data_IF_143096838563
#
_entry.id   IF_143096838563
#
_cell.length_a   1.000
_cell.length_b   1.000
_cell.length_c   1.000
_cell.angle_alpha   90.00
_cell.angle_beta   90.00
_cell.angle_gamma   90.00
#
_symmetry.space_group_name_H-M   'P 1'
#
loop_
_entity.id
_entity.type
_entity.pdbx_description
1 polymer ?
#
# COMPACT_ATOMS: atom_id res chain seq x y z
N UNK A 1 -0.59 -4.32 13.60
CA UNK A 1 -0.85 -3.52 12.54
C UNK A 1 0.11 -2.13 13.03
N UNK A 2 1.08 -1.70 12.24
CA UNK A 2 1.91 -0.49 12.67
C UNK A 2 1.03 -0.10 11.29
N UNK A 3 0.40 1.32 11.44
CA UNK A 3 0.12 2.31 10.59
C UNK A 3 0.89 3.53 9.87
N UNK A 4 1.12 3.25 8.50
CA UNK A 4 1.44 4.68 8.13
C UNK A 4 1.31 5.95 8.02
N UNK A 5 2.48 6.94 8.80
CA UNK A 5 2.03 8.11 8.95
C UNK A 5 2.21 8.99 7.93
N UNK A 6 1.98 10.16 7.12
CA UNK A 6 2.26 10.87 5.92
C UNK A 6 3.79 11.65 6.46
N UNK A 7 4.25 11.42 7.71
CA UNK A 7 5.38 12.58 8.02
C UNK A 7 6.62 11.41 7.38
N UNK A 8 5.79 10.09 7.46
CA UNK A 8 6.84 9.27 6.88
C UNK A 8 7.60 9.21 5.56
N UNK A 9 6.62 9.61 4.75
CA UNK A 9 6.46 9.57 2.96
C UNK A 9 7.94 9.69 2.61
N UNK A 10 8.55 10.96 3.03
CA UNK A 10 9.85 11.49 2.41
C UNK A 10 10.94 10.37 2.74
N UNK A 11 11.16 9.89 3.82
CA UNK A 11 11.62 8.53 4.06
C UNK A 11 11.70 7.52 3.57
N UNK A 12 10.61 7.04 3.10
CA UNK A 12 9.80 5.66 2.45
C UNK A 12 10.39 5.93 1.14
N UNK A 13 10.31 7.14 0.77
CA UNK A 13 10.97 7.61 -0.77
C UNK A 13 12.30 7.45 -0.44
N UNK A 14 13.07 7.86 0.30
CA UNK A 14 14.45 7.43 -0.12
C UNK A 14 15.37 6.14 -0.14
N UNK A 15 14.22 5.37 0.24
CA UNK A 15 14.63 3.80 0.38
C UNK A 15 13.47 2.74 -1.00
N UNK A 16 13.10 3.82 -1.73
CA UNK A 16 12.24 3.38 -2.76
C UNK A 16 10.96 2.06 -2.24
N UNK A 17 10.69 2.45 -1.22
CA UNK A 17 9.74 1.85 -0.84
C UNK A 17 8.25 2.25 -1.09
N UNK A 18 7.51 1.23 -0.68
CA UNK A 18 5.77 1.16 -1.03
C UNK A 18 4.86 1.25 -0.09
N UNK A 19 3.92 1.93 0.01
CA UNK A 19 2.66 1.86 1.26
C UNK A 19 1.88 0.86 0.40
N UNK A 20 1.16 0.26 1.24
CA UNK A 20 0.18 -0.68 0.82
C UNK A 20 -1.16 0.10 1.58
N UNK A 21 -2.40 0.11 0.72
CA UNK A 21 -3.50 0.44 1.06
C UNK A 21 -4.55 0.16 1.48
N UNK A 22 -5.48 0.35 2.07
CA UNK A 22 -6.99 -0.64 2.16
C UNK A 22 -6.12 -2.16 2.64
N UNK A 23 -5.36 -2.05 3.40
CA UNK A 23 -5.18 -3.16 4.70
C UNK A 23 -6.12 -2.93 5.55
N UNK A 24 -7.27 -3.98 5.63
CA UNK A 24 -8.58 -3.28 6.41
C UNK A 24 -8.87 -1.62 7.08
N UNK A 25 -8.88 -1.29 6.46
CA UNK A 25 -8.76 0.31 6.00
C UNK A 25 -8.03 1.16 6.50
N UNK A 26 -6.57 0.84 6.88
CA UNK A 26 -5.32 0.96 7.17
C UNK A 26 -4.29 1.20 6.04
N UNK A 27 -3.40 2.14 6.11
CA UNK A 27 -2.07 2.33 5.29
C UNK A 27 -0.98 1.70 6.41
N UNK A 28 -0.05 1.01 5.26
CA UNK A 28 1.22 0.41 6.19
C UNK A 28 2.46 0.86 4.83
N UNK A 29 3.26 1.12 5.55
CA UNK A 29 4.75 1.20 4.95
C UNK A 29 5.47 0.23 4.79
N UNK A 30 5.98 -0.28 3.91
CA UNK A 30 7.06 -1.68 3.85
C UNK A 30 8.65 -0.86 2.75
N UNK A 31 9.46 -0.52 4.01
CA UNK A 31 10.60 -0.13 3.00
C UNK A 31 12.05 -0.52 4.33
N UNK A 32 12.91 -0.56 3.42
CA UNK A 32 14.29 -0.95 4.49
C UNK A 32 14.59 0.35 5.55
N UNK A 33 14.74 0.08 6.71
CA UNK A 33 14.41 0.56 8.04
C UNK A 33 13.26 1.05 8.79
N UNK A 34 12.12 1.15 7.91
CA UNK A 34 11.09 1.19 9.01
C UNK A 34 10.48 -0.02 9.05
N UNK A 35 9.37 0.10 10.21
CA UNK A 35 8.82 -1.46 11.10
C UNK A 35 8.47 -2.60 10.32
N UNK A 36 8.63 -2.01 8.70
CA UNK A 36 8.31 -3.89 8.19
C UNK A 36 9.63 -3.20 7.17
N UNK A 37 10.26 -3.81 7.33
CA UNK A 37 11.62 -3.62 6.69
C UNK A 37 11.40 -4.23 5.04
N UNK A 38 10.52 -5.24 4.72
CA UNK A 38 10.14 -6.00 4.19
C UNK A 38 9.09 -6.49 4.24
N UNK A 39 8.36 -7.15 2.95
CA UNK A 39 6.67 -8.16 2.34
C UNK A 39 6.70 -8.96 3.29
N UNK A 40 8.01 -10.12 4.04
CA UNK A 40 7.77 -11.27 4.66
C UNK A 40 7.17 -10.66 5.91
N UNK A 41 7.78 -9.45 6.69
CA UNK A 41 7.75 -8.82 7.64
C UNK A 41 6.48 -8.33 8.06
N UNK A 42 5.72 -7.81 7.24
CA UNK A 42 4.32 -7.35 6.83
C UNK A 42 3.35 -8.65 6.89
N UNK A 43 3.45 -9.55 6.03
CA UNK A 43 2.75 -10.89 5.82
C UNK A 43 2.96 -11.63 7.34
N UNK A 44 3.85 -11.84 8.08
CA UNK A 44 4.18 -12.41 9.38
C UNK A 44 2.62 -11.87 10.24
N UNK A 45 2.87 -10.17 10.46
CA UNK A 45 2.51 -9.60 11.39
C UNK A 45 0.63 -9.53 10.66
N UNK A 46 0.59 -9.60 9.51
CA UNK A 46 -0.83 -9.53 8.82
C UNK A 46 -1.22 -10.95 9.94
N UNK A 47 -0.64 -12.01 9.36
CA UNK A 47 -1.18 -13.64 9.72
C UNK A 47 -1.20 -13.72 11.15
N UNK A 48 -0.72 -12.61 12.00
CA UNK A 48 -1.06 -12.58 13.49
C UNK A 48 -1.98 -11.92 13.87
N UNK A 49 -2.44 -11.03 13.56
CA UNK A 49 -3.15 -9.79 13.18
C UNK A 49 -4.86 -10.49 12.65
N UNK A 50 -4.95 -10.94 11.49
CA UNK A 50 -6.11 -11.32 10.72
C UNK A 50 -6.06 -12.87 10.06
N UNK A 51 -4.68 -13.25 10.57
CA UNK A 51 -4.72 -14.68 9.61
C UNK A 51 -4.68 -14.91 8.31
N UNK A 52 -3.68 -15.90 8.19
CA UNK A 52 -3.57 -15.95 6.95
C UNK A 52 -4.82 -16.66 5.65
N UNK A 53 -6.01 -17.15 6.50
CA UNK A 53 -6.79 -17.12 5.42
C UNK A 53 -7.55 -16.27 5.26
N UNK A 54 -8.07 -15.16 5.80
CA UNK A 54 -8.23 -13.78 5.33
C UNK A 54 -7.42 -13.34 3.99
N UNK A 55 -5.51 -13.48 4.65
CA UNK A 55 -4.73 -12.81 3.52
C UNK A 55 -4.66 -13.97 2.18
N UNK A 56 -5.28 -15.41 2.26
CA UNK A 56 -5.56 -16.25 1.36
C UNK A 56 -6.48 -15.23 0.51
N UNK A 57 -7.87 -15.47 1.03
CA UNK A 57 -8.85 -14.85 0.19
C UNK A 57 -9.12 -13.76 -0.43
N UNK A 58 -8.36 -12.05 0.19
CA UNK A 58 -7.70 -10.93 -0.61
C UNK A 58 -6.48 -11.86 -1.18
N UNK A 59 -5.78 -12.73 -1.57
CA UNK A 59 -5.36 -12.72 -2.96
C UNK A 59 -5.96 -13.52 -3.94
N UNK A 60 -7.63 -13.42 -3.54
CA UNK A 60 -8.20 -14.27 -4.30
C UNK A 60 -8.29 -16.08 -4.23
N UNK A 61 -7.39 -16.23 -3.19
CA UNK A 61 -7.25 -17.93 -3.39
C UNK A 61 -8.72 -18.93 -2.65
N UNK A 62 -9.17 -19.69 -2.95
CA UNK A 62 -10.49 -20.43 -2.34
C UNK A 62 -10.40 -20.39 -0.39
N UNK A 63 -8.73 -20.63 -0.47
CA UNK A 63 -8.24 -20.78 1.17
C UNK A 63 -6.97 -21.07 1.18
N UNK A 64 -6.83 -20.79 2.39
CA UNK A 64 -4.92 -21.52 2.23
C UNK A 64 -4.56 -22.68 2.40
N UNK A 65 -5.31 -23.19 2.05
CA UNK A 65 -4.93 -24.45 1.22
C UNK A 65 -4.42 -24.83 -0.20
N UNK A 66 -5.62 -23.96 -0.32
CA UNK A 66 -5.27 -23.25 -1.94
C UNK A 66 -4.06 -22.80 -2.73
N UNK A 67 -3.94 -21.42 -1.92
CA UNK A 67 -2.90 -20.84 -1.32
C UNK A 67 -1.73 -21.46 -1.26
N UNK A 68 -1.15 -22.31 -0.44
CA UNK A 68 0.08 -23.12 -0.23
C UNK A 68 0.26 -24.07 -1.16
N UNK A 69 -1.07 -24.49 -1.49
CA UNK A 69 -0.72 -25.62 -2.84
C UNK A 69 -0.13 -24.81 -3.89
N UNK A 70 -0.31 -23.64 -4.63
CA UNK A 70 -0.14 -22.85 -5.62
C UNK A 70 1.61 -22.81 -5.19
N UNK A 71 1.55 -22.20 -3.84
CA UNK A 71 3.07 -21.37 -3.73
C UNK A 71 4.14 -22.62 -3.64
N UNK A 72 3.47 -23.86 -3.46
CA UNK A 72 4.21 -24.98 -3.04
C UNK A 72 4.56 -26.03 -4.06
N UNK A 73 3.51 -26.33 -5.11
CA UNK A 73 3.51 -26.84 -6.25
C UNK A 73 4.29 -26.62 -6.98
N UNK A 74 4.43 -25.70 -7.30
CA UNK A 74 5.42 -24.87 -8.70
C UNK A 74 7.10 -24.04 -8.28
N UNK A 75 7.05 -22.57 -8.89
CA UNK A 75 8.56 -22.27 -8.52
C UNK A 75 7.92 -21.66 -7.14
N UNK A 76 9.13 -21.71 -6.11
CA UNK A 76 9.07 -20.96 -4.66
C UNK A 76 8.86 -19.61 -5.11
N UNK A 77 7.67 -19.21 -4.42
CA UNK A 77 7.45 -17.78 -4.02
C UNK A 77 8.62 -16.68 -3.96
N UNK A 78 9.16 -15.76 -4.66
CA UNK A 78 10.04 -14.92 -3.80
C UNK A 78 9.28 -13.69 -3.47
N UNK A 79 10.36 -12.83 -2.68
CA UNK A 79 9.83 -11.25 -1.69
C UNK A 79 9.43 -10.51 -3.19
N UNK A 80 9.63 -10.34 -4.39
CA UNK A 80 8.98 -9.77 -5.20
C UNK A 80 7.79 -10.23 -5.82
N UNK A 81 7.45 -11.15 -5.93
CA UNK A 81 6.18 -12.41 -6.34
C UNK A 81 5.16 -11.79 -5.04
N UNK A 82 5.44 -11.91 -3.71
CA UNK A 82 4.97 -11.39 -3.04
C UNK A 82 4.43 -10.07 -3.08
N UNK A 83 5.47 -8.77 -3.31
CA UNK A 83 4.97 -7.73 -3.04
C UNK A 83 3.88 -7.44 -4.08
N UNK A 84 4.52 -8.17 -5.49
CA UNK A 84 3.31 -7.83 -6.88
C UNK A 84 2.29 -8.25 -5.98
N UNK A 85 2.14 -9.09 -5.56
CA UNK A 85 0.79 -9.84 -5.30
C UNK A 85 -0.20 -8.37 -4.71
N UNK A 86 0.83 -8.36 -3.60
CA UNK A 86 0.38 -7.07 -2.42
C UNK A 86 -0.06 -5.42 -3.23
N UNK A 87 0.88 -5.43 -4.04
CA UNK A 87 0.83 -3.86 -4.90
C UNK A 87 -0.73 -4.16 -5.71
N UNK A 88 -1.41 -4.70 -6.02
CA UNK A 88 -2.56 -5.52 -6.97
C UNK A 88 -3.67 -4.64 -6.18
N UNK A 89 -4.70 -3.45 -7.05
CA UNK A 89 -5.48 -2.48 -6.79
C UNK A 89 -6.24 -3.47 -5.91
N UNK A 90 -6.83 -4.85 -6.37
CA UNK A 90 -7.58 -5.72 -5.13
C UNK A 90 -7.52 -6.53 -4.24
N UNK A 91 -5.99 -6.08 -4.11
CA UNK A 91 -5.96 -6.93 -2.89
C UNK A 91 -5.52 -5.84 -1.41
N UNK A 92 -4.40 -4.99 -2.04
CA UNK A 92 -3.80 -3.69 -1.52
C UNK A 92 -3.51 -2.36 -1.73
N UNK A 93 -3.90 -2.21 -2.79
CA UNK A 93 -3.96 -1.03 -4.04
C UNK A 93 -2.72 -0.02 -2.97
N UNK A 94 -1.42 -0.98 -3.86
CA UNK A 94 0.07 -0.87 -3.18
C UNK A 94 0.49 0.29 -4.33
N UNK A 95 0.73 0.76 -3.74
CA UNK A 95 1.30 2.55 -4.44
C UNK A 95 3.09 2.38 -3.83
N UNK A 96 3.92 3.13 -4.94
CA UNK A 96 5.14 3.63 -4.51
C UNK A 96 5.17 4.68 -3.79
N UNK A 97 6.34 4.84 -2.95
CA UNK A 97 6.06 6.08 -2.10
C UNK A 97 6.52 6.97 -3.13
N UNK A 98 7.55 7.17 -3.83
CA UNK A 98 7.51 7.90 -5.33
C UNK A 98 6.02 8.43 -5.80
N UNK A 99 4.99 7.57 -6.10
CA UNK A 99 4.43 8.15 -6.91
C UNK A 99 2.76 8.52 -6.03
N UNK A 100 3.30 7.94 -4.63
CA UNK A 100 1.74 8.48 -3.67
C UNK A 100 2.44 10.05 -3.26
N UNK A 101 3.47 10.37 -3.29
CA UNK A 101 4.39 12.03 -3.10
C UNK A 101 3.73 12.54 -4.36
N UNK A 102 3.27 12.11 -5.56
CA UNK A 102 3.04 13.00 -6.66
C UNK A 102 1.65 13.17 -6.90
N UNK A 103 0.78 11.95 -6.19
CA UNK A 103 -0.66 12.29 -5.58
C UNK A 103 -0.82 13.56 -5.00
N UNK A 104 -0.13 13.14 -4.18
CA UNK A 104 -0.44 14.97 -3.06
C UNK A 104 -0.11 16.38 -3.54
N UNK A 105 1.30 15.74 -4.51
CA UNK A 105 1.63 17.37 -4.89
C UNK A 105 0.24 18.08 -5.69
N UNK A 106 -0.55 16.87 -7.08
CA UNK A 106 -1.20 17.29 -7.79
C UNK A 106 -2.45 17.36 -6.66
N UNK A 107 -3.04 16.71 -5.61
CA UNK A 107 -4.28 17.33 -5.06
C UNK A 107 -4.10 18.43 -4.43
N UNK A 108 -2.86 19.01 -4.03
CA UNK A 108 -2.79 19.95 -3.43
C UNK A 108 -2.88 21.49 -4.31
N UNK A 109 -2.31 21.34 -5.93
CA UNK A 109 -2.47 22.20 -7.03
C UNK A 109 -4.22 22.41 -7.16
N UNK A 110 -4.53 21.01 -7.30
CA UNK A 110 -5.93 21.18 -7.72
C UNK A 110 -7.31 21.57 -6.45
N UNK A 111 -6.51 21.98 -5.34
CA UNK A 111 -7.25 22.49 -4.73
C UNK A 111 -7.10 23.74 -4.74
N UNK A 112 -5.63 24.47 -4.87
CA UNK A 112 -5.39 26.09 -5.20
C UNK A 112 -5.84 26.58 -6.16
N UNK A 113 -6.57 25.95 -7.41
CA UNK A 113 -6.77 26.04 -8.64
C UNK A 113 -8.05 26.27 -8.23
N UNK A 114 -8.82 25.39 -7.56
CA UNK A 114 -10.45 25.30 -7.31
C UNK A 114 -10.87 26.76 -6.59
N UNK A 115 -9.58 26.84 -5.49
CA UNK A 115 -9.79 28.20 -4.65
C UNK A 115 -10.17 29.58 -5.43
N UNK A 116 -8.73 29.18 -6.19
CA UNK A 116 -8.68 30.88 -6.97
C UNK A 116 -10.43 31.34 -8.00
N UNK A 117 -10.58 30.03 -8.53
CA UNK A 117 -12.03 30.23 -9.41
C UNK A 117 -12.29 30.31 -8.55
N UNK A 118 -13.21 30.16 -6.85
CA UNK A 118 -14.08 30.56 -6.11
C UNK A 118 -14.12 31.79 -5.77
N UNK A 119 -12.66 32.61 -5.70
CA UNK A 119 -12.57 33.98 -5.68
C UNK A 119 -12.64 34.67 -6.98
N UNK A 120 -12.50 34.11 -8.06
CA UNK A 120 -12.28 35.03 -9.42
C UNK A 120 -14.04 35.37 -9.42
N UNK A 121 -15.16 34.03 -9.25
CA UNK A 121 -16.32 33.98 -9.27
C UNK A 121 -16.91 35.02 -8.20
N UNK A 122 -16.72 35.11 -7.19
CA UNK A 122 -16.55 36.18 -6.07
C UNK A 122 -16.03 37.46 -6.03
N UNK A 123 -15.28 37.88 -6.94
CA UNK A 123 -15.04 39.39 -7.17
C UNK A 123 -15.01 39.92 -8.65
N UNK A 124 -15.95 39.03 -9.43
CA UNK A 124 -16.57 39.74 -10.55
C UNK A 124 -18.33 39.82 -10.02
N UNK A 125 -18.42 39.80 -8.80
CA UNK A 125 -19.91 40.25 -9.16
C UNK A 125 -20.24 41.94 -8.54
#
# INVERSE_FOLDING_TARGET
MIEFEDSQLRDLQEVDGVVLRNVHGESVAIGKGFDYGNIFEFADDYFQFYGAKDFALKLGYKNIVDMLKCWFSGTPQTEEDLLSYCMDSNVFDGIYASDLANEYDYEQEAYLEAEDAKYARLAGK
#
